data_IF_177791317809
#
_entry.id   IF_177791317809
#
_cell.length_a   1.000
_cell.length_b   1.000
_cell.length_c   1.000
_cell.angle_alpha   90.00
_cell.angle_beta   90.00
_cell.angle_gamma   90.00
#
_symmetry.space_group_name_H-M   'P 1'
#
loop_
_entity.id
_entity.type
_entity.pdbx_description
1 polymer ?
#
# COMPACT_ATOMS: atom_id res chain seq x y z
N UNK A 1 33.90 -18.04 25.03
CA UNK A 1 32.67 -17.37 23.37
C UNK A 1 32.34 -18.75 23.73
N UNK A 2 30.46 -18.68 23.91
CA UNK A 2 29.80 -19.97 24.05
C UNK A 2 29.02 -19.17 22.67
N UNK A 3 28.71 -20.39 21.51
CA UNK A 3 27.93 -20.05 20.37
C UNK A 3 26.69 -20.32 20.80
N UNK A 4 25.58 -19.93 21.45
CA UNK A 4 23.80 -20.42 21.54
C UNK A 4 23.71 -20.91 19.90
N UNK A 5 23.62 -21.70 19.66
CA UNK A 5 23.01 -22.77 18.68
C UNK A 5 21.50 -22.51 19.05
N UNK A 6 20.75 -21.91 18.75
CA UNK A 6 19.60 -21.61 18.34
C UNK A 6 19.00 -22.48 17.62
N UNK A 7 18.55 -23.91 17.86
CA UNK A 7 17.96 -24.69 17.08
C UNK A 7 16.01 -24.32 16.81
N UNK A 8 16.22 -23.89 15.58
CA UNK A 8 15.04 -23.65 15.69
C UNK A 8 14.54 -24.94 15.04
N UNK A 9 13.79 -25.51 15.53
CA UNK A 9 13.24 -27.27 15.29
C UNK A 9 12.49 -27.21 14.03
N UNK A 10 12.94 -27.39 12.40
CA UNK A 10 12.07 -27.23 11.68
C UNK A 10 10.95 -28.85 11.78
N UNK A 11 9.91 -28.51 11.52
CA UNK A 11 8.72 -29.31 11.77
C UNK A 11 9.38 -30.45 10.87
N UNK A 12 9.19 -31.90 11.14
CA UNK A 12 9.63 -33.18 10.20
C UNK A 12 8.21 -32.57 9.04
N UNK A 13 8.67 -32.79 7.92
CA UNK A 13 7.64 -32.73 6.48
C UNK A 13 6.58 -34.04 6.89
N UNK A 14 5.28 -33.33 7.31
CA UNK A 14 3.70 -34.13 7.15
C UNK A 14 3.67 -34.77 6.03
N UNK A 15 3.58 -35.72 6.17
CA UNK A 15 3.10 -37.04 4.86
C UNK A 15 1.57 -36.66 4.40
N UNK A 16 1.59 -35.57 3.75
CA UNK A 16 0.07 -35.33 2.98
C UNK A 16 -0.18 -34.48 3.04
N UNK A 17 -1.26 -33.69 2.59
CA UNK A 17 -1.51 -32.42 1.63
C UNK A 17 -2.48 -32.40 3.91
N UNK A 18 -2.50 -31.21 3.99
CA UNK A 18 -3.13 -30.63 5.08
C UNK A 18 -4.53 -30.47 4.89
N UNK A 19 -5.49 -31.25 5.99
CA UNK A 19 -6.54 -30.49 6.00
C UNK A 19 -7.10 -28.83 7.03
N UNK A 20 -7.57 -28.60 6.16
CA UNK A 20 -7.98 -27.03 6.63
C UNK A 20 -8.55 -27.16 8.05
N UNK A 21 -8.09 -26.70 9.15
CA UNK A 21 -8.48 -26.70 10.47
C UNK A 21 -9.85 -25.81 11.03
N UNK A 22 -9.33 -24.48 10.48
CA UNK A 22 -9.70 -23.25 10.85
C UNK A 22 -8.62 -22.62 12.00
N UNK A 23 -7.81 -22.97 12.71
CA UNK A 23 -6.74 -23.08 13.68
C UNK A 23 -5.63 -22.01 13.05
N UNK A 24 -5.45 -21.09 13.99
CA UNK A 24 -4.11 -20.30 13.98
C UNK A 24 -2.98 -21.05 13.58
N UNK A 25 -2.95 -21.87 15.17
CA UNK A 25 -1.70 -22.42 14.94
C UNK A 25 -1.37 -23.28 13.89
N UNK A 26 -2.51 -24.19 13.10
CA UNK A 26 -2.06 -25.09 11.45
C UNK A 26 -1.59 -23.69 10.61
N UNK A 27 -2.36 -23.06 10.59
CA UNK A 27 -2.25 -21.86 9.64
C UNK A 27 -0.59 -21.10 9.83
N UNK A 28 -0.41 -21.06 10.75
CA UNK A 28 1.43 -20.98 11.58
C UNK A 28 1.98 -22.19 10.98
N UNK A 29 1.59 -23.41 11.48
CA UNK A 29 2.93 -24.53 10.95
C UNK A 29 2.66 -24.38 9.34
N UNK A 30 1.44 -24.03 8.58
CA UNK A 30 1.86 -24.23 7.46
C UNK A 30 2.58 -23.29 6.61
N UNK A 31 2.96 -21.80 7.04
CA UNK A 31 3.51 -20.63 7.10
C UNK A 31 4.83 -21.67 6.98
N UNK A 32 5.20 -21.89 8.22
CA UNK A 32 6.65 -22.48 7.91
C UNK A 32 7.20 -23.60 7.34
N UNK A 33 6.14 -24.25 6.95
CA UNK A 33 6.65 -25.38 6.31
C UNK A 33 6.89 -24.44 4.49
N UNK A 34 5.88 -23.66 4.15
CA UNK A 34 5.75 -23.02 2.88
C UNK A 34 7.06 -22.14 2.58
N UNK A 35 7.87 -21.74 3.50
CA UNK A 35 8.90 -20.98 3.55
C UNK A 35 9.95 -22.27 4.01
N UNK A 36 10.00 -23.26 4.18
CA UNK A 36 10.96 -23.99 4.23
C UNK A 36 11.40 -24.88 2.90
N UNK A 37 10.19 -25.20 2.25
CA UNK A 37 9.73 -26.34 0.59
C UNK A 37 9.51 -25.72 -0.65
N UNK A 38 8.67 -24.36 -0.40
CA UNK A 38 8.54 -23.51 -1.45
C UNK A 38 9.15 -22.78 -1.62
N UNK A 39 9.90 -22.61 -3.01
CA UNK A 39 11.17 -21.74 -3.43
C UNK A 39 11.26 -20.65 -3.83
N UNK A 40 9.73 -19.91 -4.02
CA UNK A 40 9.18 -19.07 -4.15
C UNK A 40 8.99 -18.03 -2.77
N UNK A 41 8.14 -18.51 -2.02
CA UNK A 41 8.51 -18.43 -0.21
C UNK A 41 9.61 -18.35 0.64
N UNK A 42 10.20 -19.14 -0.14
CA UNK A 42 12.01 -18.72 0.45
C UNK A 42 12.64 -17.70 0.27
N UNK A 43 12.67 -17.32 -0.88
CA UNK A 43 12.83 -15.46 -1.58
C UNK A 43 12.25 -14.83 -0.86
N UNK A 44 11.33 -14.92 -0.74
CA UNK A 44 10.72 -13.39 -0.15
C UNK A 44 11.45 -12.85 1.14
N UNK A 45 11.38 -11.30 1.35
CA UNK A 45 11.76 -11.28 2.54
C UNK A 45 10.91 -9.94 2.91
N UNK A 46 11.22 -9.38 3.52
CA UNK A 46 9.85 -8.12 4.30
C UNK A 46 10.03 -7.25 3.64
N UNK A 47 10.57 -6.82 2.79
CA UNK A 47 10.54 -5.44 2.04
C UNK A 47 10.35 -6.65 0.57
N UNK A 48 10.24 -7.73 -0.10
CA UNK A 48 9.52 -7.79 -1.59
C UNK A 48 8.30 -8.18 -1.18
N UNK A 49 7.62 -8.00 0.11
CA UNK A 49 6.16 -8.46 0.45
C UNK A 49 5.86 -6.94 0.33
N UNK A 50 6.03 -5.58 0.50
CA UNK A 50 5.41 -4.79 0.75
C UNK A 50 4.30 -4.20 -0.30
N UNK A 51 4.71 -4.55 -1.46
CA UNK A 51 3.64 -4.32 -2.77
C UNK A 51 2.62 -5.33 -2.87
N UNK A 52 2.77 -6.29 -1.99
CA UNK A 52 1.55 -7.33 -2.31
C UNK A 52 0.73 -6.78 -0.79
N UNK A 53 1.24 -6.56 0.04
CA UNK A 53 0.35 -6.28 1.43
C UNK A 53 -0.23 -5.17 0.72
N UNK A 54 0.16 -4.03 0.26
CA UNK A 54 -0.84 -2.84 -0.42
C UNK A 54 -2.02 -2.96 -1.39
N UNK A 55 -1.70 -4.25 -2.28
CA UNK A 55 -2.55 -4.83 -2.85
C UNK A 55 -3.81 -5.38 -2.18
N UNK A 56 -3.49 -6.41 -1.41
CA UNK A 56 -4.08 -7.40 -0.80
C UNK A 56 -5.18 -6.25 0.39
N UNK A 57 -4.62 -5.33 0.43
CA UNK A 57 -5.57 -4.03 1.21
C UNK A 57 -6.24 -3.42 0.46
N UNK A 58 -6.18 -3.35 -0.50
CA UNK A 58 -6.61 -2.61 -2.19
C UNK A 58 -8.27 -3.26 -2.55
N UNK A 59 -7.69 -4.68 -2.71
CA UNK A 59 -8.36 -5.76 -3.11
C UNK A 59 -9.79 -6.23 -1.87
N UNK A 60 -9.47 -5.91 -0.87
CA UNK A 60 -10.48 -5.87 0.42
C UNK A 60 -11.34 -5.15 0.40
N UNK A 61 -10.86 -3.84 0.09
CA UNK A 61 -11.83 -2.16 -0.40
C UNK A 61 -12.57 -2.52 -1.20
N UNK A 62 -12.11 -3.00 -2.44
CA UNK A 62 -12.84 -3.47 -3.68
C UNK A 62 -14.02 -4.65 -3.23
N UNK A 63 -13.46 -5.88 -2.51
CA UNK A 63 -14.33 -7.05 -2.14
C UNK A 63 -15.36 -6.19 -1.44
N UNK A 64 -15.20 -5.44 -0.38
CA UNK A 64 -16.47 -5.13 0.66
C UNK A 64 -17.31 -4.13 -0.28
N UNK A 65 -16.93 -3.15 -1.21
CA UNK A 65 -17.86 -2.62 -1.91
C UNK A 65 -19.16 -3.46 -3.15
N UNK A 66 -18.16 -4.72 -3.13
CA UNK A 66 -19.39 -5.46 -4.07
C UNK A 66 -19.83 -6.40 -3.14
N UNK A 67 -19.79 -5.91 -1.97
CA UNK A 67 -20.62 -7.04 -1.19
C UNK A 67 -21.17 -8.58 -1.06
N UNK A 68 -19.58 -8.57 -1.85
CA UNK A 68 -19.96 -10.44 -2.45
C UNK A 68 -18.73 -11.21 -0.84
N UNK A 69 -19.92 -12.11 -0.36
CA UNK A 69 -19.26 -12.43 1.21
C UNK A 69 -17.89 -13.33 0.89
N UNK A 70 -17.69 -14.52 -0.46
CA UNK A 70 -16.77 -15.04 -0.16
C UNK A 70 -15.64 -14.78 -1.10
N UNK A 71 -15.74 -13.13 -1.81
CA UNK A 71 -14.78 -12.17 -2.51
C UNK A 71 -14.42 -11.68 -1.03
N UNK A 72 -15.02 -11.30 -0.33
CA UNK A 72 -14.74 -10.72 0.90
C UNK A 72 -13.54 -11.68 1.85
N UNK A 73 -14.34 -12.88 2.42
CA UNK A 73 -13.59 -13.69 3.01
C UNK A 73 -12.23 -14.02 2.21
N UNK A 74 -12.08 -14.17 0.59
CA UNK A 74 -11.13 -14.40 0.15
C UNK A 74 -9.95 -13.25 0.92
N UNK A 75 -10.34 -12.04 0.32
CA UNK A 75 -9.74 -11.14 0.89
C UNK A 75 -8.90 -10.79 1.92
N UNK A 76 -9.80 -10.90 3.06
CA UNK A 76 -9.60 -11.18 4.13
C UNK A 76 -8.54 -12.23 4.55
N UNK A 77 -8.51 -13.13 4.02
CA UNK A 77 -7.54 -14.11 4.02
C UNK A 77 -5.94 -13.64 3.82
N UNK A 78 -6.02 -13.36 2.50
CA UNK A 78 -5.25 -12.87 1.87
C UNK A 78 -4.39 -11.62 2.77
N UNK A 79 -4.97 -10.94 3.48
CA UNK A 79 -4.52 -9.38 4.21
C UNK A 79 -3.91 -10.51 5.47
N UNK A 80 -4.82 -11.18 5.66
CA UNK A 80 -4.09 -12.38 7.14
C UNK A 80 -2.97 -12.85 6.99
N UNK A 81 -2.61 -13.56 5.63
CA UNK A 81 -1.61 -14.40 5.00
C UNK A 81 -0.29 -13.12 4.93
N UNK A 82 -0.36 -11.64 4.81
CA UNK A 82 0.27 -10.93 4.87
C UNK A 82 1.14 -10.73 6.00
N UNK A 83 0.06 -10.52 7.19
CA UNK A 83 0.31 -10.57 8.56
C UNK A 83 1.99 -11.53 8.88
N UNK A 84 0.47 -12.94 8.81
CA UNK A 84 1.77 -14.09 9.29
C UNK A 84 2.97 -14.47 8.69
N UNK A 85 3.06 -14.16 6.89
CA UNK A 85 3.87 -14.50 6.26
C UNK A 85 5.20 -13.21 6.63
N UNK A 86 4.97 -11.80 7.24
CA UNK A 86 6.07 -10.69 7.63
C UNK A 86 6.35 -11.30 9.26
N UNK A 87 5.38 -12.32 9.84
CA UNK A 87 5.41 -12.74 11.72
C UNK A 87 6.41 -13.49 11.58
N UNK A 88 6.44 -14.82 10.21
CA UNK A 88 7.34 -16.04 10.31
C UNK A 88 8.55 -15.01 9.82
N UNK A 89 8.90 -14.78 8.78
CA UNK A 89 10.05 -13.90 8.50
C UNK A 89 10.93 -13.13 9.75
N UNK A 90 10.18 -12.75 10.65
CA UNK A 90 11.19 -12.06 11.49
C UNK A 90 11.00 -13.16 12.64
N UNK A 91 10.62 -14.08 12.94
CA UNK A 91 10.31 -15.22 13.93
C UNK A 91 11.90 -16.20 13.35
N UNK A 92 12.11 -16.22 12.31
CA UNK A 92 13.24 -16.60 11.48
C UNK A 92 14.88 -15.79 11.56
N UNK A 93 14.56 -14.42 11.91
CA UNK A 93 15.64 -13.87 12.57
C UNK A 93 15.63 -13.75 14.40
N UNK A 94 14.56 -14.28 14.08
CA UNK A 94 14.97 -14.25 16.55
C UNK A 94 14.73 -13.17 16.83
N UNK A 95 13.71 -11.79 15.94
CA UNK A 95 13.13 -10.84 16.44
C UNK A 95 12.14 -11.02 17.30
N UNK A 96 10.51 -11.44 16.98
CA UNK A 96 9.51 -11.67 17.48
C UNK A 96 8.78 -12.01 16.35
N UNK A 97 7.12 -12.90 17.18
CA UNK A 97 6.59 -13.71 16.01
C UNK A 97 5.29 -13.49 16.50
N UNK A 98 4.45 -14.46 15.78
CA UNK A 98 2.95 -14.08 15.99
C UNK A 98 2.27 -14.05 17.10
N UNK A 99 2.92 -14.16 18.01
CA UNK A 99 1.76 -14.30 19.48
C UNK A 99 2.48 -12.74 19.82
N UNK A 100 3.52 -12.40 20.02
CA UNK A 100 4.13 -10.94 20.38
C UNK A 100 3.53 -10.09 19.55
N UNK A 101 2.79 -10.22 18.01
CA UNK A 101 2.20 -9.47 17.20
C UNK A 101 1.01 -8.96 18.01
N UNK A 102 0.17 -10.65 18.13
CA UNK A 102 -1.16 -10.73 18.78
C UNK A 102 -1.46 -9.79 20.37
N UNK A 103 -0.36 -10.49 21.23
CA UNK A 103 -0.14 -9.54 22.47
C UNK A 103 -0.24 -8.08 22.67
N UNK A 104 0.92 -7.23 21.52
CA UNK A 104 1.09 -5.80 21.75
C UNK A 104 -0.43 -5.35 20.68
N UNK A 105 -1.31 -5.99 19.92
CA UNK A 105 -2.45 -5.91 19.42
C UNK A 105 -3.37 -5.64 21.01
N UNK A 106 -3.58 -6.78 21.32
CA UNK A 106 -4.81 -6.88 22.68
C UNK A 106 -4.24 -6.00 23.54
N UNK A 107 -2.99 -5.46 23.95
CA UNK A 107 -2.65 -4.48 24.75
C UNK A 107 -3.08 -3.30 24.43
N UNK A 108 -2.78 -2.60 23.36
CA UNK A 108 -3.01 -1.49 22.72
C UNK A 108 -4.44 -1.31 22.34
N UNK A 109 -4.97 -2.60 22.34
CA UNK A 109 -6.56 -2.56 22.40
C UNK A 109 -7.67 -2.40 23.19
N UNK A 110 -6.95 -2.89 24.47
CA UNK A 110 -7.08 -2.52 26.33
C UNK A 110 -6.98 -1.36 26.29
N UNK A 111 -6.18 -0.83 25.88
CA UNK A 111 -5.38 0.10 26.57
C UNK A 111 -6.17 1.63 25.91
N UNK A 112 -6.55 1.81 24.58
CA UNK A 112 -7.37 2.39 23.87
C UNK A 112 -8.82 2.86 23.95
N UNK A 113 -9.64 1.93 24.89
CA UNK A 113 -10.54 1.89 24.98
C UNK A 113 -11.12 1.23 26.83
N UNK A 114 -10.72 2.19 27.64
CA UNK A 114 -10.66 2.42 29.26
C UNK A 114 -12.87 2.73 29.17
N UNK A 115 -12.83 2.91 27.89
CA UNK A 115 -14.85 2.97 28.70
C UNK A 115 -15.10 1.52 28.53
N UNK A 116 -14.67 0.64 27.84
CA UNK A 116 -14.72 -0.99 27.75
C UNK A 116 -15.05 -1.24 28.82
N UNK A 117 -13.52 -1.17 29.35
CA UNK A 117 -12.44 -2.14 29.88
C UNK A 117 -12.01 -1.85 31.50
N UNK A 118 -12.26 -0.22 32.04
CA UNK A 118 -12.13 0.03 32.97
C UNK A 118 -13.39 1.05 33.18
N UNK A 119 -13.12 1.64 34.33
CA UNK A 119 -14.48 2.11 35.01
C UNK A 119 -14.55 3.90 34.14
N UNK A 120 -14.37 4.09 33.37
CA UNK A 120 -14.03 5.40 32.66
C UNK A 120 -15.36 5.24 31.57
N UNK A 121 -16.52 6.17 32.02
CA UNK A 121 -17.66 5.80 31.22
C UNK A 121 -17.87 7.42 30.31
N UNK A 122 -17.81 6.73 28.82
CA UNK A 122 -18.26 7.76 27.71
C UNK A 122 -19.40 7.68 27.01
N UNK A 123 -20.14 8.66 27.20
CA UNK A 123 -21.61 8.78 26.46
C UNK A 123 -21.96 8.92 24.78
N UNK A 124 -20.91 9.36 24.65
CA UNK A 124 -20.92 9.23 22.93
C UNK A 124 -19.85 9.46 21.70
N UNK A 125 -19.50 9.24 20.82
CA UNK A 125 -18.92 9.31 19.68
C UNK A 125 -17.69 9.71 19.75
N UNK A 126 -17.96 11.53 20.18
CA UNK A 126 -17.46 12.13 20.01
C UNK A 126 -16.42 12.18 21.29
N UNK A 127 -17.01 12.07 22.71
CA UNK A 127 -16.14 11.57 23.65
C UNK A 127 -15.13 10.55 23.47
N UNK A 128 -15.74 9.61 23.03
CA UNK A 128 -14.43 8.44 22.45
C UNK A 128 -13.61 8.66 22.11
N UNK A 129 -13.99 9.85 20.87
CA UNK A 129 -12.55 10.40 19.83
C UNK A 129 -11.49 11.34 20.63
N UNK A 130 -12.28 11.96 21.10
CA UNK A 130 -11.39 13.30 22.08
C UNK A 130 -10.56 12.12 23.09
N UNK A 131 -11.15 11.20 23.78
CA UNK A 131 -10.56 10.01 24.25
C UNK A 131 -8.85 9.64 23.90
N UNK A 132 -9.65 9.19 22.30
CA UNK A 132 -8.10 8.15 21.67
C UNK A 132 -7.26 9.32 21.55
N UNK A 133 -7.37 10.64 20.91
CA UNK A 133 -6.62 11.50 20.67
C UNK A 133 -6.30 11.80 21.89
N UNK A 134 -6.25 11.73 23.08
CA UNK A 134 -5.41 12.17 24.09
C UNK A 134 -4.81 10.87 24.21
N UNK A 135 -4.88 9.70 24.65
CA UNK A 135 -4.22 8.35 24.20
C UNK A 135 -3.26 8.32 23.77
N UNK A 136 -3.55 8.79 22.76
CA UNK A 136 -1.94 8.36 21.30
C UNK A 136 -1.51 9.79 21.55
N UNK A 137 -1.89 10.85 22.14
CA UNK A 137 -1.05 11.69 22.08
C UNK A 137 0.11 11.47 23.85
N UNK A 138 -0.67 10.50 24.41
CA UNK A 138 0.03 9.95 26.01
C UNK A 138 1.19 9.35 25.27
N UNK A 139 1.05 7.90 23.94
CA UNK A 139 1.62 6.93 24.05
C UNK A 139 2.79 7.72 22.49
N UNK A 140 2.56 9.06 22.45
CA UNK A 140 4.07 10.06 21.52
C UNK A 140 4.47 10.32 22.88
N UNK A 141 4.26 11.13 23.31
CA UNK A 141 5.00 11.59 24.65
C UNK A 141 5.73 10.49 25.38
N UNK A 142 5.16 9.15 25.62
CA UNK A 142 6.06 8.33 26.08
C UNK A 142 7.35 7.64 25.23
N UNK A 143 7.25 7.74 23.74
CA UNK A 143 7.73 7.10 22.85
C UNK A 143 9.11 8.35 22.41
N UNK A 144 8.74 9.31 22.97
CA UNK A 144 10.03 11.04 22.81
C UNK A 144 10.49 10.64 24.32
N UNK A 145 9.86 10.35 25.37
CA UNK A 145 10.87 9.91 26.34
C UNK A 145 11.58 8.76 26.13
N UNK A 146 11.57 7.87 25.52
CA UNK A 146 12.68 6.95 25.16
C UNK A 146 13.62 7.30 24.19
N UNK A 147 13.77 8.39 23.90
CA UNK A 147 15.01 8.91 22.68
C UNK A 147 15.10 8.84 21.29
N UNK A 148 13.24 8.91 21.27
CA UNK A 148 12.91 9.03 19.94
C UNK A 148 12.41 10.05 18.99
N UNK A 149 13.09 11.39 19.01
CA UNK A 149 12.87 13.06 18.70
C UNK A 149 11.94 12.48 17.84
N UNK A 150 10.57 13.12 17.84
CA UNK A 150 10.19 12.70 16.79
C UNK A 150 10.03 14.33 16.04
N UNK A 151 10.44 13.78 14.33
CA UNK A 151 10.68 14.95 13.60
C UNK A 151 9.19 15.67 12.99
N UNK A 152 8.52 16.67 12.78
CA UNK A 152 7.59 17.46 12.15
C UNK A 152 7.10 16.43 11.46
N UNK A 153 7.33 15.81 10.39
CA UNK A 153 6.88 15.36 9.24
C UNK A 153 6.65 13.82 9.88
N UNK A 154 7.04 13.34 10.91
CA UNK A 154 7.10 11.92 11.38
C UNK A 154 5.62 11.84 11.26
N UNK A 155 4.71 12.53 11.76
CA UNK A 155 3.17 12.17 11.91
C UNK A 155 2.44 12.42 10.69
N UNK A 156 2.89 12.03 9.01
CA UNK A 156 2.25 11.98 8.18
C UNK A 156 1.74 10.75 8.45
N UNK A 157 0.69 10.10 8.20
CA UNK A 157 0.01 9.26 7.88
C UNK A 157 -0.03 8.67 6.76
N UNK A 158 0.05 6.95 7.55
CA UNK A 158 0.18 6.01 6.82
C UNK A 158 -0.89 5.76 5.23
N UNK A 159 -0.74 6.14 4.01
CA UNK A 159 -1.72 6.09 2.71
C UNK A 159 -1.02 5.91 1.66
N UNK A 160 -1.25 5.92 0.56
CA UNK A 160 -1.10 5.33 -0.59
C UNK A 160 -0.01 6.51 -0.98
N UNK A 161 1.36 6.29 -1.76
CA UNK A 161 2.57 7.24 -1.83
C UNK A 161 1.58 9.14 -2.11
N UNK A 162 0.81 9.17 -3.21
CA UNK A 162 0.11 9.91 -3.31
C UNK A 162 -0.46 10.80 -2.17
N UNK A 163 -1.23 10.21 -1.20
CA UNK A 163 -1.65 10.67 0.04
C UNK A 163 -0.50 11.42 0.96
N UNK A 164 0.64 10.47 1.09
CA UNK A 164 1.53 10.59 1.81
C UNK A 164 2.19 12.08 1.25
N UNK A 165 3.12 12.00 -0.12
CA UNK A 165 3.27 13.08 -0.51
C UNK A 165 2.71 14.32 -0.70
N UNK A 166 0.98 14.06 -0.86
CA UNK A 166 0.05 15.52 -0.26
C UNK A 166 0.72 15.73 1.20
N UNK A 167 0.50 14.58 2.24
CA UNK A 167 0.20 15.12 3.22
C UNK A 167 1.56 15.71 3.71
N UNK A 168 2.97 15.27 3.20
CA UNK A 168 3.91 15.87 3.97
C UNK A 168 3.99 17.15 3.51
N UNK A 169 4.00 17.79 1.81
CA UNK A 169 3.88 19.27 1.42
C UNK A 169 2.80 19.64 2.22
N UNK A 170 1.76 19.64 2.63
CA UNK A 170 1.35 20.25 3.24
C UNK A 170 1.19 20.61 4.84
N UNK A 171 2.14 19.79 5.35
CA UNK A 171 2.93 19.55 6.65
C UNK A 171 3.48 20.62 6.61
N UNK A 172 4.68 20.66 5.58
CA UNK A 172 5.73 21.46 5.15
C UNK A 172 5.65 23.16 4.90
N UNK A 173 4.26 23.59 4.15
CA UNK A 173 3.59 24.41 3.95
C UNK A 173 3.15 25.65 5.27
N UNK A 174 2.84 24.67 6.03
CA UNK A 174 2.30 25.07 7.56
C UNK A 174 3.15 25.69 7.95
N UNK A 175 4.95 25.25 7.74
CA UNK A 175 6.25 25.62 8.87
C UNK A 175 6.83 26.51 7.59
N UNK A 176 6.13 27.60 6.93
CA UNK A 176 6.49 28.13 5.76
C UNK A 176 7.15 27.79 4.50
N UNK A 177 7.74 26.61 4.24
CA UNK A 177 8.29 26.07 3.18
C UNK A 177 7.35 25.52 2.22
N UNK A 178 7.44 26.38 1.30
CA UNK A 178 6.67 26.28 0.34
C UNK A 178 6.89 27.78 -0.46
N UNK A 179 6.67 27.09 -1.99
CA UNK A 179 6.23 28.34 -3.28
C UNK A 179 5.03 29.44 -2.89
N UNK A 180 5.67 30.76 -2.80
CA UNK A 180 4.42 31.78 -3.31
C UNK A 180 3.10 31.65 -3.89
N UNK A 181 3.49 30.99 -4.79
CA UNK A 181 2.11 30.53 -5.76
C UNK A 181 2.10 29.25 -6.81
N UNK A 182 1.69 28.88 -7.89
CA UNK A 182 1.56 27.96 -8.47
C UNK A 182 2.29 27.79 -9.49
N UNK A 183 2.61 28.89 -9.84
CA UNK A 183 4.31 28.83 -10.77
C UNK A 183 5.40 27.94 -10.54
N UNK A 184 5.61 28.58 -9.20
CA UNK A 184 6.61 27.78 -8.73
C UNK A 184 6.93 26.40 -8.44
N UNK A 185 5.68 25.69 -8.28
CA UNK A 185 5.20 24.32 -8.58
C UNK A 185 5.33 23.68 -9.60
N UNK A 186 4.91 24.39 -10.91
CA UNK A 186 5.22 23.92 -12.09
C UNK A 186 6.51 24.15 -12.60
N UNK A 187 7.14 25.00 -12.63
CA UNK A 187 8.76 25.19 -12.79
C UNK A 187 9.33 24.06 -12.25
N UNK A 188 9.49 23.70 -11.09
CA UNK A 188 9.85 22.51 -9.96
C UNK A 188 9.73 20.97 -11.01
N UNK A 189 8.16 21.52 -11.50
CA UNK A 189 7.72 20.19 -12.41
C UNK A 189 8.36 20.32 -13.16
N UNK A 190 8.63 21.49 -14.11
CA UNK A 190 9.41 20.84 -15.71
C UNK A 190 10.98 20.83 -15.70
N UNK A 191 11.49 21.01 -14.49
CA UNK A 191 12.66 20.55 -13.60
C UNK A 191 12.99 19.57 -13.52
N UNK A 192 12.14 18.52 -13.20
CA UNK A 192 11.92 17.65 -12.89
C UNK A 192 11.80 16.73 -14.05
N UNK A 193 10.78 16.77 -14.69
CA UNK A 193 10.99 15.91 -16.12
C UNK A 193 11.87 16.34 -17.26
N UNK A 194 12.43 17.56 -16.78
CA UNK A 194 14.05 17.46 -17.28
C UNK A 194 14.72 16.22 -17.29
N UNK A 195 15.12 16.66 -15.78
CA UNK A 195 15.79 15.96 -15.25
C UNK A 195 16.16 13.93 -15.76
N UNK A 196 14.59 13.52 -15.25
CA UNK A 196 13.84 12.06 -15.52
C UNK A 196 14.50 12.24 -17.39
N UNK A 197 13.73 12.99 -18.20
CA UNK A 197 14.56 13.20 -19.31
C UNK A 197 15.85 12.71 -20.04
N UNK A 198 16.88 13.69 -18.90
CA UNK A 198 18.06 13.74 -19.64
C UNK A 198 18.94 11.99 -19.28
N UNK A 199 18.04 11.36 -17.84
CA UNK A 199 18.16 9.96 -17.23
C UNK A 199 18.27 8.70 -18.72
N UNK A 200 17.29 9.18 -19.36
CA UNK A 200 16.75 8.29 -20.71
C UNK A 200 17.27 8.80 -22.15
N UNK A 201 17.33 9.75 -22.00
CA UNK A 201 17.49 10.57 -23.68
C UNK A 201 18.70 9.72 -23.62
N UNK A 202 18.68 9.31 -25.33
CA UNK A 202 19.74 8.41 -26.09
C UNK A 202 20.29 7.35 -25.25
N UNK A 203 20.06 7.03 -24.86
CA UNK A 203 20.61 5.64 -23.89
C UNK A 203 19.86 4.52 -24.59
N UNK A 204 20.31 3.02 -24.35
CA UNK A 204 19.66 1.63 -24.92
C UNK A 204 18.68 1.36 -23.97
N UNK A 205 18.00 0.42 -23.79
CA UNK A 205 17.45 -0.18 -22.92
C UNK A 205 18.11 -1.02 -21.58
N UNK A 206 19.39 -1.41 -22.05
CA UNK A 206 20.30 -2.02 -21.42
C UNK A 206 21.07 -0.78 -20.73
N UNK A 207 21.46 0.64 -20.91
CA UNK A 207 22.26 1.21 -20.53
C UNK A 207 21.24 1.97 -19.30
N UNK A 208 20.13 2.25 -19.71
CA UNK A 208 18.57 2.22 -18.70
C UNK A 208 18.65 1.80 -17.62
N UNK A 209 18.70 0.08 -17.62
CA UNK A 209 18.66 -0.83 -16.93
C UNK A 209 20.09 -0.86 -15.66
N UNK A 210 20.97 -0.55 -16.18
CA UNK A 210 22.16 -0.19 -15.47
C UNK A 210 22.31 0.80 -14.74
N UNK A 211 21.15 1.69 -15.03
CA UNK A 211 20.58 2.78 -14.12
C UNK A 211 19.62 3.46 -13.63
N UNK A 212 19.29 2.29 -13.48
CA UNK A 212 17.75 2.02 -13.05
C UNK A 212 17.33 2.58 -11.70
N UNK A 213 18.05 3.07 -10.62
CA UNK A 213 18.28 3.51 -9.82
C UNK A 213 18.06 5.05 -10.00
N UNK A 214 18.68 5.64 -10.59
CA UNK A 214 18.79 6.93 -10.92
C UNK A 214 17.21 7.52 -11.57
N UNK A 215 17.13 6.71 -12.42
CA UNK A 215 15.84 6.82 -13.35
C UNK A 215 14.38 6.62 -12.56
N UNK A 216 14.86 5.74 -11.43
CA UNK A 216 13.38 5.57 -10.33
C UNK A 216 13.24 6.98 -9.14
N UNK A 217 14.48 7.29 -8.66
CA UNK A 217 14.94 8.35 -8.54
C UNK A 217 13.61 9.60 -9.34
N UNK A 218 14.55 10.05 -10.14
CA UNK A 218 13.95 11.58 -10.54
C UNK A 218 12.20 10.80 -11.11
N UNK A 219 11.73 9.97 -11.29
CA UNK A 219 10.64 9.71 -11.61
C UNK A 219 9.91 9.86 -10.22
N UNK A 220 10.58 10.00 -9.18
CA UNK A 220 9.79 9.77 -8.15
C UNK A 220 9.29 10.91 -7.37
N UNK A 221 10.39 12.00 -7.83
CA UNK A 221 10.59 13.38 -7.74
C UNK A 221 9.48 13.87 -9.03
N UNK A 222 9.61 13.76 -10.07
CA UNK A 222 7.99 14.14 -11.13
C UNK A 222 6.84 13.32 -10.50
N UNK A 223 6.70 12.74 -9.72
CA UNK A 223 5.60 12.09 -9.04
C UNK A 223 5.33 13.39 -7.87
N UNK A 224 6.37 13.45 -6.97
CA UNK A 224 6.06 14.32 -6.20
C UNK A 224 5.97 15.60 -6.22
N UNK A 225 6.22 16.62 -7.78
CA UNK A 225 6.61 17.45 -8.14
C UNK A 225 4.91 17.46 -8.56
N UNK A 226 4.34 16.85 -9.32
CA UNK A 226 3.01 16.45 -9.55
C UNK A 226 2.16 16.80 -8.91
N UNK A 227 2.48 15.91 -7.60
CA UNK A 227 1.12 16.04 -6.19
C UNK A 227 1.31 17.96 -5.68
N UNK A 228 2.62 17.87 -5.57
CA UNK A 228 2.31 19.21 -5.13
C UNK A 228 1.74 20.31 -6.37
N UNK A 229 1.43 20.36 -7.52
CA UNK A 229 1.18 20.92 -8.53
C UNK A 229 -0.92 20.77 -7.93
N UNK A 230 -1.06 19.32 -7.78
CA UNK A 230 -2.55 19.43 -7.46
C UNK A 230 -2.78 19.98 -5.72
N UNK A 231 -2.20 19.44 -4.73
CA UNK A 231 -1.96 20.20 -3.68
C UNK A 231 -1.84 21.62 -3.79
N UNK A 232 -1.41 22.61 -4.55
CA UNK A 232 -1.82 24.10 -4.66
C UNK A 232 -2.98 24.47 -5.64
N UNK A 233 -3.67 23.67 -6.49
CA UNK A 233 -4.96 23.62 -6.92
C UNK A 233 -6.43 23.14 -5.77
N UNK A 234 -5.65 22.80 -4.62
CA UNK A 234 -6.46 22.21 -3.57
C UNK A 234 -7.28 21.05 -4.37
N UNK A 235 -6.47 20.26 -5.14
CA UNK A 235 -7.25 18.83 -5.45
C UNK A 235 -6.37 17.80 -5.18
N UNK A 236 -7.37 16.40 -4.23
CA UNK A 236 -6.56 15.87 -4.31
C UNK A 236 -6.00 14.12 -5.16
N UNK A 237 -5.08 14.53 -5.36
CA UNK A 237 -4.38 13.67 -6.21
C UNK A 237 -4.52 12.16 -6.22
N UNK A 238 -4.83 11.69 -5.20
CA UNK A 238 -5.03 10.08 -4.94
C UNK A 238 -6.80 9.83 -6.07
N UNK A 239 -7.21 10.70 -5.58
CA UNK A 239 -8.67 11.17 -5.85
C UNK A 239 -8.65 11.50 -7.79
N UNK A 240 -8.10 12.25 -8.01
CA UNK A 240 -7.89 12.54 -9.38
C UNK A 240 -7.27 11.27 -10.30
N UNK A 241 -5.99 10.86 -9.65
CA UNK A 241 -5.77 9.68 -10.03
C UNK A 241 -6.54 8.47 -10.18
N UNK A 242 -7.51 8.19 -8.94
CA UNK A 242 -8.85 7.18 -9.20
C UNK A 242 -9.63 7.26 -10.70
N UNK A 243 -10.11 8.61 -10.43
CA UNK A 243 -11.18 9.01 -11.44
C UNK A 243 -10.20 9.09 -12.87
N UNK A 244 -9.00 8.47 -13.33
CA UNK A 244 -8.37 8.78 -14.49
C UNK A 244 -8.67 6.99 -14.63
N UNK A 245 -7.81 6.45 -13.54
CA UNK A 245 -7.72 4.99 -13.66
C UNK A 245 -9.22 4.53 -14.35
N UNK A 246 -10.43 5.06 -13.43
CA UNK A 246 -11.90 4.21 -13.56
C UNK A 246 -12.12 4.68 -15.25
N UNK A 247 -11.88 5.65 -15.62
CA UNK A 247 -12.02 6.48 -16.56
C UNK A 247 -11.65 5.76 -17.89
N UNK A 248 -10.13 5.13 -17.45
CA UNK A 248 -9.45 4.40 -18.59
C UNK A 248 -10.09 2.51 -18.52
N UNK A 249 -10.52 2.37 -17.15
CA UNK A 249 -11.55 1.21 -17.17
C UNK A 249 -13.02 1.08 -18.29
N UNK A 250 -13.28 2.22 -17.80
CA UNK A 250 -14.81 2.42 -18.53
C UNK A 250 -14.84 2.33 -20.22
N UNK A 251 -13.35 2.95 -20.79
CA UNK A 251 -13.37 3.45 -22.22
C UNK A 251 -12.67 2.14 -22.47
N UNK A 252 -11.95 1.18 -21.69
CA UNK A 252 -11.35 0.09 -22.55
C UNK A 252 -12.53 -1.28 -22.79
N UNK A 253 -13.60 -0.95 -21.72
CA UNK A 253 -14.57 -2.29 -21.45
C UNK A 253 -15.49 -1.62 -22.56
N UNK A 254 -15.66 -0.56 -23.35
CA UNK A 254 -16.35 -0.12 -24.36
C UNK A 254 -15.65 -0.80 -25.64
N UNK A 255 -14.54 -0.83 -25.41
CA UNK A 255 -13.63 -1.57 -26.79
C UNK A 255 -14.07 -3.10 -26.59
N UNK A 256 -14.08 -3.19 -25.92
CA UNK A 256 -14.33 -5.14 -25.32
C UNK A 256 -15.84 -5.27 -25.67
N UNK A 257 -16.54 -4.81 -25.53
CA UNK A 257 -18.13 -4.83 -25.84
C UNK A 257 -18.29 -4.55 -27.74
N UNK A 258 -17.60 -3.59 -28.28
CA UNK A 258 -17.73 -3.39 -29.78
C UNK A 258 -16.93 -3.99 -30.31
N UNK A 259 -16.26 -4.87 -30.10
CA UNK A 259 -15.50 -5.95 -30.27
C UNK A 259 -15.94 -7.03 -30.58
N UNK A 260 -16.32 -7.58 -29.63
CA UNK A 260 -17.58 -8.56 -29.07
C UNK A 260 -18.48 -8.68 -30.09
N UNK A 261 -19.59 -7.44 -30.13
CA UNK A 261 -20.52 -7.25 -31.25
C UNK A 261 -20.20 -7.39 -32.38
N UNK A 262 -18.76 -7.35 -32.82
CA UNK A 262 -18.48 -7.11 -34.47
C UNK A 262 -18.27 -8.82 -34.46
N UNK A 263 -18.02 -9.61 -33.47
CA UNK A 263 -17.48 -11.15 -33.33
C UNK A 263 -16.24 -11.81 -33.29
N UNK A 264 -15.43 -10.52 -33.04
CA UNK A 264 -14.03 -10.67 -32.59
C UNK A 264 -13.35 -10.57 -31.17
N UNK A 265 -12.81 -11.28 -30.63
CA UNK A 265 -11.73 -10.86 -29.49
C UNK A 265 -11.12 -9.94 -29.20
N UNK A 266 -10.62 -9.55 -28.24
CA UNK A 266 -9.83 -8.19 -27.80
C UNK A 266 -8.05 -9.12 -28.87
N UNK A 267 -7.84 -10.36 -28.62
CA UNK A 267 -6.64 -10.55 -29.24
C UNK A 267 -6.47 -10.51 -30.55
N UNK A 268 -7.51 -10.31 -30.87
CA UNK A 268 -7.72 -10.43 -32.24
C UNK A 268 -7.67 -8.95 -33.26
N UNK A 269 -7.62 -8.23 -32.37
CA UNK A 269 -7.41 -6.60 -33.05
C UNK A 269 -6.26 -6.25 -33.07
N UNK A 270 -6.52 -4.79 -33.74
CA UNK A 270 -5.01 -4.46 -34.22
C UNK A 270 -5.11 -3.06 -32.81
N UNK A 271 -3.96 -2.04 -33.05
CA UNK A 271 -3.81 -0.83 -32.54
C UNK A 271 -4.90 0.14 -32.85
N UNK A 272 -4.35 0.46 -33.77
CA UNK A 272 -5.53 1.13 -35.23
C UNK A 272 -6.70 1.23 -34.46
N UNK A 273 -7.66 -0.62 -34.89
CA UNK A 273 -8.87 -0.58 -34.24
C UNK A 273 -9.33 -0.25 -32.86
N UNK A 274 -8.24 -0.80 -32.21
CA UNK A 274 -8.86 -0.35 -30.64
C UNK A 274 -8.37 1.02 -30.54
N UNK A 275 -7.62 2.09 -30.87
CA UNK A 275 -7.55 3.38 -31.03
C UNK A 275 -8.84 4.31 -31.70
N UNK A 276 -9.45 3.55 -33.23
CA UNK A 276 -10.58 4.07 -33.18
C UNK A 276 -11.81 3.93 -32.11
N UNK A 277 -12.12 2.71 -31.32
CA UNK A 277 -13.09 2.40 -30.55
C UNK A 277 -12.50 3.36 -29.35
N UNK A 278 -11.80 3.22 -28.90
CA UNK A 278 -11.28 4.39 -27.56
C UNK A 278 -11.65 6.02 -28.13
N UNK A 279 -11.82 6.35 -29.13
CA UNK A 279 -12.06 7.79 -29.89
C UNK A 279 -13.77 7.96 -29.89
N UNK A 280 -14.19 6.53 -30.40
CA UNK A 280 -15.71 6.61 -29.87
C UNK A 280 -15.85 6.42 -28.72
N UNK A 281 -15.56 5.83 -27.92
CA UNK A 281 -15.78 5.69 -26.39
C UNK A 281 -15.29 7.29 -25.59
N UNK A 282 -14.82 7.88 -26.11
CA UNK A 282 -14.48 9.12 -26.16
C UNK A 282 -15.80 10.25 -26.30
N UNK A 283 -16.20 9.99 -27.71
CA UNK A 283 -17.77 10.29 -28.07
C UNK A 283 -18.45 10.15 -27.12
N UNK A 284 -19.12 8.82 -26.99
CA UNK A 284 -20.10 8.41 -26.38
C UNK A 284 -20.39 8.79 -24.81
N UNK A 285 -18.94 8.71 -23.99
CA UNK A 285 -19.27 9.66 -22.62
C UNK A 285 -19.77 10.86 -22.56
N UNK A 286 -19.08 12.24 -23.86
CA UNK A 286 -19.62 13.16 -24.15
C UNK A 286 -21.68 13.35 -24.04
N UNK A 287 -21.81 12.10 -24.75
CA UNK A 287 -23.46 12.27 -24.94
C UNK A 287 -23.80 11.73 -24.26
N UNK A 288 -23.51 11.20 -22.83
CA UNK A 288 -24.25 10.60 -21.77
C UNK A 288 -24.35 11.69 -20.68
#
# INVERSE_FOLDING_TARGET
MSILNNNVTVPAPVQGTPKASGELDDLLALMARLRADCPWDRKQTNHSLIPYAIEEAYELGEAVQSDDDEDIKGELGDVLLQVIFHCQMYAEQGRFDMSDVITTLQEKLVRRHPHVFEAETLTDDAAVKIRWDEIKLEEQLAREARGKPQRRLDNVKAGSALMQAQDVQKQASTLGFDWEGISGAFEKLEEEVEELKAEVRDKSKAEIKDNIREVEKELGDCIFALVNVARKLNLDAEAATLTCVHKFKSRFGYIEEQLALSGKRLEDSDITEMDTLWEAAKQHERSS
#
